data_IF_069674850475
#
_entry.id   IF_069674850475
#
_cell.length_a   1.000
_cell.length_b   1.000
_cell.length_c   1.000
_cell.angle_alpha   90.00
_cell.angle_beta   90.00
_cell.angle_gamma   90.00
#
_symmetry.space_group_name_H-M   'P 1'
#
loop_
_entity.id
_entity.type
_entity.pdbx_description
1 polymer ?
#
# COMPACT_ATOMS: atom_id res chain seq x y z
N UNK A 1 -5.19 17.41 2.65
CA UNK A 1 -5.06 15.94 2.52
C UNK A 1 -4.29 15.38 1.55
N UNK A 2 -2.74 14.65 1.20
CA UNK A 2 -2.70 14.29 0.29
C UNK A 2 -3.27 13.00 0.17
N UNK A 3 -3.91 12.63 -1.08
CA UNK A 3 -4.22 11.21 -1.67
C UNK A 3 -3.77 11.54 -3.12
N UNK A 4 -2.68 9.69 -3.14
CA UNK A 4 -2.26 9.52 -4.29
C UNK A 4 -3.10 8.36 -5.20
N UNK A 5 -3.47 8.26 -5.97
CA UNK A 5 -4.03 7.30 -6.53
C UNK A 5 -3.31 7.11 -8.33
N UNK A 6 -2.63 5.48 -8.06
CA UNK A 6 -1.87 5.37 -9.28
C UNK A 6 -2.89 3.55 -9.56
N UNK A 7 -2.95 4.09 -11.21
CA UNK A 7 -3.69 3.21 -11.79
C UNK A 7 -2.71 2.58 -13.02
N UNK A 8 -2.61 1.86 -13.14
CA UNK A 8 -1.63 0.89 -13.85
C UNK A 8 -2.00 -0.87 -14.57
N UNK A 9 -2.15 -0.51 -15.73
CA UNK A 9 -2.55 -2.16 -16.49
C UNK A 9 -1.13 -2.11 -17.03
N UNK A 10 -1.52 -3.85 -16.46
CA UNK A 10 -0.55 -4.77 -16.73
C UNK A 10 -0.98 -5.97 -17.53
N UNK A 11 -0.46 -7.05 -18.05
CA UNK A 11 -0.56 -8.20 -18.59
C UNK A 11 -0.38 -9.79 -17.51
N UNK A 12 -0.29 -9.46 -16.55
CA UNK A 12 -0.19 -10.15 -15.46
C UNK A 12 -1.48 -11.17 -14.67
N UNK A 13 -1.81 -12.60 -15.12
CA UNK A 13 -2.46 -13.23 -14.24
C UNK A 13 -2.72 -12.52 -12.99
N UNK A 14 -4.63 -13.26 -12.48
CA UNK A 14 -4.35 -12.64 -10.86
C UNK A 14 -3.13 -12.98 -9.89
N UNK A 15 -2.60 -14.56 -9.39
CA UNK A 15 -1.75 -15.11 -8.60
C UNK A 15 -0.33 -14.29 -8.92
N UNK A 16 -0.11 -13.97 -9.94
CA UNK A 16 1.05 -13.07 -10.41
C UNK A 16 0.80 -11.91 -9.90
N UNK A 17 0.02 -11.30 -10.01
CA UNK A 17 -0.55 -9.60 -9.47
C UNK A 17 -0.61 -9.59 -8.25
N UNK A 18 -1.04 -10.72 -7.84
CA UNK A 18 -1.05 -10.85 -6.20
C UNK A 18 0.87 -11.27 -5.70
N UNK A 19 1.50 -12.03 -6.04
CA UNK A 19 2.71 -12.09 -6.10
C UNK A 19 3.67 -10.65 -5.88
N UNK A 20 3.36 -10.18 -6.76
CA UNK A 20 3.98 -8.92 -7.33
C UNK A 20 3.67 -7.38 -6.17
N UNK A 21 2.51 -7.26 -5.84
CA UNK A 21 1.91 -6.57 -4.53
C UNK A 21 2.18 -7.41 -3.18
N UNK A 22 2.77 -8.51 -3.28
CA UNK A 22 3.49 -9.05 -1.72
C UNK A 22 4.53 -9.05 -1.61
N UNK A 23 5.18 -8.66 -2.97
CA UNK A 23 7.01 -8.41 -3.17
C UNK A 23 6.90 -6.85 -2.38
N UNK A 24 5.79 -6.33 -2.90
CA UNK A 24 6.25 -4.94 -3.08
C UNK A 24 5.89 -4.19 -1.36
N UNK A 25 4.66 -4.94 -0.53
CA UNK A 25 4.32 -4.95 0.60
C UNK A 25 5.55 -5.49 1.51
N UNK A 26 6.13 -6.13 1.35
CA UNK A 26 7.49 -6.79 1.56
C UNK A 26 8.55 -6.02 2.20
N UNK A 27 9.17 -5.53 1.17
CA UNK A 27 9.68 -4.47 0.94
C UNK A 27 9.33 -3.31 1.65
N UNK A 28 8.15 -2.65 1.22
CA UNK A 28 7.74 -1.47 1.79
C UNK A 28 7.85 -1.94 3.49
N UNK A 29 7.58 -2.99 4.10
CA UNK A 29 7.84 -3.56 5.62
C UNK A 29 9.05 -3.37 5.83
N UNK A 30 9.84 -3.99 5.38
CA UNK A 30 11.71 -4.48 5.84
C UNK A 30 12.06 -2.94 5.58
N UNK A 31 11.79 -1.84 4.65
CA UNK A 31 12.32 -0.58 4.75
C UNK A 31 11.85 0.39 5.55
N UNK A 32 10.56 0.29 5.55
CA UNK A 32 9.40 1.52 6.25
C UNK A 32 8.98 1.12 7.56
N UNK A 33 8.77 0.16 7.84
CA UNK A 33 8.13 -0.64 9.46
C UNK A 33 6.92 -0.39 8.97
N UNK A 34 5.87 -0.49 7.64
CA UNK A 34 4.82 -0.71 7.48
C UNK A 34 4.19 -2.01 8.37
N UNK A 35 3.16 -2.14 8.62
CA UNK A 35 2.40 -2.97 8.65
C UNK A 35 1.34 -3.05 7.36
N UNK A 36 1.15 -4.87 6.91
CA UNK A 36 0.20 -4.78 5.40
C UNK A 36 -0.17 -6.32 5.84
N UNK A 37 -1.76 -6.44 5.65
CA UNK A 37 -2.14 -7.28 5.34
C UNK A 37 -3.30 -7.80 3.92
N UNK A 38 -3.80 -8.97 3.87
CA UNK A 38 -4.64 -9.24 2.92
C UNK A 38 -6.09 -8.62 2.97
N UNK A 39 -7.10 -8.72 2.61
CA UNK A 39 -8.56 -8.78 2.56
C UNK A 39 -9.16 -9.05 0.95
N UNK A 40 -9.36 -10.07 0.56
CA UNK A 40 -9.99 -10.85 -0.56
C UNK A 40 -8.78 -10.19 -1.69
N UNK A 41 -8.93 -9.66 -2.16
CA UNK A 41 -7.85 -9.00 -3.47
C UNK A 41 -7.63 -7.96 -3.48
N UNK A 42 -7.58 -7.02 -2.09
CA UNK A 42 -6.88 -6.07 -1.63
C UNK A 42 -5.96 -6.25 -0.63
N UNK A 43 -4.59 -5.68 -1.20
CA UNK A 43 -3.81 -5.91 0.03
C UNK A 43 -3.63 -3.97 1.15
N UNK A 44 -4.18 -3.95 2.07
CA UNK A 44 -4.16 -3.37 2.88
C UNK A 44 -2.72 -3.13 3.52
N UNK A 45 -1.70 -1.76 3.81
CA UNK A 45 -0.91 -1.25 4.22
C UNK A 45 -0.89 -0.35 5.18
N UNK A 46 -0.39 0.26 6.23
CA UNK A 46 -0.40 1.21 6.99
C UNK A 46 0.70 1.36 8.17
N UNK A 47 1.15 2.59 8.31
CA UNK A 47 2.04 3.21 9.50
C UNK A 47 1.35 4.52 9.62
N UNK A 48 2.30 4.66 10.58
CA UNK A 48 2.09 5.90 11.49
C UNK A 48 2.53 7.30 10.14
N UNK A 49 1.29 8.32 9.95
CA UNK A 49 1.35 8.81 9.11
C UNK A 49 1.28 8.37 7.30
N UNK A 50 1.29 7.39 7.10
CA UNK A 50 1.40 6.88 6.23
C UNK A 50 -0.19 5.59 5.36
N UNK A 51 -1.67 5.78 5.06
CA UNK A 51 -2.70 4.21 5.04
C UNK A 51 -2.53 3.85 3.89
N UNK A 52 -2.48 3.19 3.15
CA UNK A 52 -2.81 2.62 2.13
C UNK A 52 -3.77 1.30 1.53
N UNK A 53 -3.88 1.12 0.28
CA UNK A 53 -4.59 -0.34 -0.24
C UNK A 53 -4.19 -0.49 -1.84
N UNK A 54 -3.74 -1.55 -2.19
CA UNK A 54 -3.81 -2.10 -3.12
C UNK A 54 -5.02 -2.97 -3.95
N UNK A 55 -6.11 -2.80 -4.59
CA UNK A 55 -6.34 -3.34 -5.12
C UNK A 55 -6.00 -4.04 -6.35
N UNK A 56 -6.19 -5.46 -6.54
CA UNK A 56 -5.57 -6.44 -8.04
C UNK A 56 -7.00 -6.13 -8.32
N UNK A 57 -7.23 -5.92 -9.67
CA UNK A 57 -8.08 -6.58 -10.69
C UNK A 57 -7.91 -7.42 -11.96
N UNK A 58 -8.64 -7.73 -12.80
CA UNK A 58 -7.85 -8.30 -14.33
C UNK A 58 -7.42 -7.21 -15.58
N UNK A 59 -5.94 -7.40 -15.29
CA UNK A 59 -5.56 -6.75 -16.27
C UNK A 59 -4.82 -5.39 -15.46
N UNK A 60 -5.19 -5.16 -14.12
CA UNK A 60 -4.82 -3.80 -13.74
C UNK A 60 -4.77 -3.82 -12.52
N UNK A 61 -3.95 -2.77 -11.40
CA UNK A 61 -3.77 -2.77 -10.43
C UNK A 61 -4.57 -1.34 -9.87
N UNK A 62 -4.69 -0.70 -8.83
CA UNK A 62 -5.41 0.25 -7.88
C UNK A 62 -5.15 0.56 -6.92
N UNK A 63 -3.53 1.56 -6.48
CA UNK A 63 -3.09 1.55 -5.65
C UNK A 63 -3.46 3.13 -5.31
N UNK A 64 -4.08 3.15 -3.99
CA UNK A 64 -4.95 4.32 -3.56
C UNK A 64 -3.98 4.43 -1.85
N UNK A 65 -3.06 5.58 -2.05
CA UNK A 65 -2.16 5.70 -0.64
C UNK A 65 -2.33 7.60 -0.05
N UNK A 66 -2.79 7.63 0.91
CA UNK A 66 -3.20 8.46 2.24
C UNK A 66 -2.10 8.81 2.48
N UNK A 67 -1.49 10.17 2.44
CA UNK A 67 -0.54 10.67 3.52
C UNK A 67 -1.29 11.42 4.71
N UNK A 68 -1.17 10.94 6.00
CA UNK A 68 -1.70 11.39 7.80
C UNK A 68 -0.80 12.27 7.96
N UNK A 69 -1.29 13.58 8.28
CA UNK A 69 -0.55 14.43 9.32
C UNK A 69 0.42 13.32 9.98
N UNK A 70 1.78 13.68 9.79
CA UNK A 70 2.52 12.97 10.75
C UNK A 70 2.37 13.83 12.15
N UNK A 71 1.64 13.40 13.23
CA UNK A 71 1.66 13.56 14.39
C UNK A 71 3.28 13.51 14.99
N UNK A 72 4.24 14.15 15.05
CA UNK A 72 5.31 14.16 15.71
C UNK A 72 4.44 14.39 17.18
N UNK A 73 5.23 13.56 18.47
CA UNK A 73 4.74 13.99 19.62
C UNK A 73 5.80 15.36 19.61
N UNK A 74 4.79 16.34 19.67
CA UNK A 74 5.55 17.84 20.72
C UNK A 74 6.41 17.54 21.88
N UNK A 75 7.79 16.17 21.82
CA UNK A 75 8.30 16.32 22.72
C UNK A 75 8.95 17.96 22.91
N UNK A 76 8.01 18.52 23.71
CA UNK A 76 8.71 19.51 24.53
C UNK A 76 9.18 19.03 25.93
N UNK A 77 10.17 19.34 26.40
CA UNK A 77 11.31 18.80 27.35
C UNK A 77 11.98 17.70 27.08
#
# INVERSE_FOLDING_TARGET
>A
MSHIVIHRDHPLTMEQAREAAETIATQLADRYEINHHWQDDSLHFERSGVSGQIDLEPGAIRINVRLGFLLTPLKYQ
#
